data_IF_646639290517
#
_entry.id   IF_646639290517
#
_cell.length_a   1.000
_cell.length_b   1.000
_cell.length_c   1.000
_cell.angle_alpha   90.00
_cell.angle_beta   90.00
_cell.angle_gamma   90.00
#
_symmetry.space_group_name_H-M   'P 1'
#
loop_
_entity.id
_entity.type
_entity.pdbx_description
1 polymer ?
#
# COMPACT_ATOMS: atom_id res chain seq x y z
N UNK A 1 9.51 -8.93 -2.14
CA UNK A 1 9.02 -8.79 -3.60
C UNK A 1 9.66 -9.11 -4.38
N UNK A 2 10.14 -9.58 -5.63
CA UNK A 2 10.50 -9.62 -6.97
C UNK A 2 10.07 -8.92 -8.23
N UNK A 3 10.36 -8.09 -8.70
CA UNK A 3 9.43 -7.38 -10.15
C UNK A 3 10.57 -7.52 -11.32
N UNK A 4 10.53 -8.44 -12.43
CA UNK A 4 11.43 -8.24 -13.46
C UNK A 4 10.53 -7.47 -14.22
N UNK A 5 11.16 -6.49 -15.30
CA UNK A 5 11.08 -5.60 -16.21
C UNK A 5 11.22 -6.26 -17.56
N UNK A 6 9.80 -6.07 -18.06
CA UNK A 6 10.10 -6.42 -19.25
C UNK A 6 10.49 -5.68 -20.57
N UNK A 7 11.76 -5.45 -20.10
CA UNK A 7 12.94 -4.48 -21.08
C UNK A 7 13.53 -5.31 -22.32
N UNK A 8 13.48 -6.99 -22.54
CA UNK A 8 14.31 -7.60 -22.97
C UNK A 8 15.76 -7.61 -22.73
N UNK A 9 15.98 -6.83 -21.55
CA UNK A 9 17.27 -6.93 -20.83
C UNK A 9 17.61 -7.77 -19.64
N UNK A 10 16.30 -8.26 -19.10
CA UNK A 10 16.23 -9.16 -17.74
C UNK A 10 16.89 -7.92 -16.39
N UNK A 11 16.58 -7.11 -16.63
CA UNK A 11 16.04 -6.03 -15.38
C UNK A 11 15.68 -6.45 -14.45
N UNK A 12 15.76 -6.60 -12.85
CA UNK A 12 15.18 -7.23 -11.67
C UNK A 12 15.00 -6.11 -10.79
N UNK A 13 14.28 -5.70 -9.80
CA UNK A 13 14.06 -5.01 -8.72
C UNK A 13 13.52 -6.74 -7.37
N UNK A 14 14.14 -5.83 -6.37
CA UNK A 14 14.19 -6.77 -5.14
C UNK A 14 13.67 -5.77 -3.93
N UNK A 15 12.32 -5.93 -3.45
CA UNK A 15 12.01 -5.23 -2.42
C UNK A 15 11.66 -6.07 -1.31
N UNK A 16 12.24 -6.02 0.12
CA UNK A 16 11.99 -5.96 1.37
C UNK A 16 11.42 -5.14 1.92
N UNK A 17 10.01 -5.19 2.52
CA UNK A 17 9.60 -4.72 3.16
C UNK A 17 9.04 -4.76 4.59
N UNK A 18 9.71 -3.72 5.39
CA UNK A 18 8.78 -4.04 7.26
C UNK A 18 7.93 -2.88 7.33
N UNK A 19 6.72 -3.56 8.04
CA UNK A 19 5.71 -2.60 8.61
C UNK A 19 4.81 -3.00 9.98
N UNK A 20 4.85 -1.46 10.44
CA UNK A 20 4.15 -1.57 11.99
C UNK A 20 2.85 -0.34 11.74
N UNK A 21 2.00 -1.46 12.58
CA UNK A 21 0.54 -0.47 12.53
C UNK A 21 -0.10 -0.60 13.83
N UNK A 22 -0.79 0.15 13.89
CA UNK A 22 -1.92 0.43 14.98
C UNK A 22 -3.36 0.44 14.60
N UNK A 23 -3.99 -0.20 15.39
CA UNK A 23 -5.58 -0.24 15.27
C UNK A 23 -6.22 0.27 16.49
N UNK A 24 -7.28 0.83 16.41
CA UNK A 24 -7.85 1.46 17.18
C UNK A 24 -9.90 1.70 16.36
N UNK A 25 -10.62 0.72 17.32
CA UNK A 25 -11.92 0.42 17.44
C UNK A 25 -12.86 1.35 18.48
N UNK A 26 -13.60 2.83 18.65
CA UNK A 26 -14.26 2.93 19.05
C UNK A 26 -15.87 2.79 19.16
N UNK A 27 -16.38 2.71 19.94
CA UNK A 27 -17.94 2.01 19.44
C UNK A 27 -18.48 3.02 20.51
N UNK A 28 -19.92 3.79 19.98
CA UNK A 28 -20.87 4.43 20.98
C UNK A 28 -21.88 4.14 20.33
N UNK A 29 -22.77 3.69 21.00
CA UNK A 29 -24.20 3.53 20.92
C UNK A 29 -23.98 2.43 19.46
N UNK A 30 -24.82 2.30 18.40
CA UNK A 30 -24.67 2.26 17.31
C UNK A 30 -23.50 2.49 16.09
N UNK A 31 -22.65 3.43 16.36
CA UNK A 31 -21.52 4.14 16.06
C UNK A 31 -20.32 3.22 15.84
N UNK A 32 -19.84 3.28 14.72
CA UNK A 32 -18.13 2.75 15.05
C UNK A 32 -17.47 3.38 14.33
N UNK A 33 -16.43 3.94 15.06
CA UNK A 33 -15.08 4.68 14.76
C UNK A 33 -14.13 3.54 14.27
N UNK A 34 -13.39 3.90 13.61
CA UNK A 34 -12.30 2.51 13.23
C UNK A 34 -11.09 3.86 12.12
N UNK A 35 -10.03 3.92 13.50
CA UNK A 35 -8.81 4.24 12.72
C UNK A 35 -7.51 3.12 12.51
N UNK A 36 -7.16 3.37 11.93
CA UNK A 36 -5.83 2.44 11.32
C UNK A 36 -4.39 3.36 10.96
N UNK A 37 -3.20 3.16 11.53
CA UNK A 37 -2.29 3.87 10.95
C UNK A 37 -1.21 3.12 10.70
N UNK A 38 -0.58 2.96 9.58
CA UNK A 38 0.75 2.09 9.26
C UNK A 38 1.60 3.19 8.78
N UNK A 39 2.76 2.30 9.52
CA UNK A 39 4.09 2.94 9.00
C UNK A 39 4.96 2.10 8.30
N UNK A 40 5.21 2.38 6.92
CA UNK A 40 6.00 1.07 6.37
C UNK A 40 7.33 1.95 6.03
N UNK A 41 8.54 0.80 5.70
CA UNK A 41 9.86 0.92 5.37
C UNK A 41 10.20 0.20 4.06
N UNK A 42 10.35 0.34 2.87
CA UNK A 42 10.91 -0.68 1.85
C UNK A 42 12.29 -0.36 1.35
N UNK A 43 12.78 -1.26 1.17
CA UNK A 43 14.24 -1.49 1.01
C UNK A 43 14.24 -2.20 -0.46
N UNK A 44 14.82 -1.10 -1.61
CA UNK A 44 15.16 -1.78 -2.61
C UNK A 44 15.91 -1.76 -3.20
N UNK A 45 16.52 -3.12 -4.00
CA UNK A 45 17.54 -3.21 -5.05
C UNK A 45 17.34 -3.44 -5.92
N UNK A 46 18.00 -2.52 -6.83
CA UNK A 46 17.96 -2.56 -8.32
C UNK A 46 18.68 -3.35 -9.31
N UNK A 47 18.65 -4.28 -10.38
CA UNK A 47 19.69 -4.33 -11.05
C UNK A 47 19.18 -4.31 -12.64
N UNK A 48 19.56 -3.64 -13.23
CA UNK A 48 19.27 -2.80 -14.67
C UNK A 48 20.23 -2.76 -15.55
N UNK A 49 20.34 -3.75 -16.87
CA UNK A 49 21.05 -4.12 -17.46
C UNK A 49 20.57 -3.64 -18.72
N UNK A 50 21.26 -3.36 -19.22
CA UNK A 50 21.69 -2.49 -20.94
C UNK A 50 22.43 -3.44 -21.96
N UNK A 51 21.81 -3.86 -23.10
CA UNK A 51 22.58 -4.67 -23.67
C UNK A 51 22.89 -3.82 -25.10
N UNK A 52 23.87 -3.29 -25.16
CA UNK A 52 24.39 -2.90 -26.29
C UNK A 52 24.42 -3.38 -27.82
N UNK A 53 23.93 -3.70 -28.98
CA UNK A 53 23.86 -4.07 -30.42
C UNK A 53 26.14 -5.01 -30.57
N UNK A 54 26.83 -3.95 -30.10
CA UNK A 54 27.91 -4.16 -30.72
C UNK A 54 29.05 -3.82 -29.44
N UNK A 55 28.64 -3.79 -28.23
CA UNK A 55 29.81 -3.27 -27.09
C UNK A 55 29.70 -3.88 -26.01
N UNK A 56 28.70 -5.14 -26.03
CA UNK A 56 28.50 -6.13 -24.50
C UNK A 56 27.30 -5.37 -23.90
N UNK A 57 27.35 -5.88 -22.68
CA UNK A 57 26.19 -5.35 -21.62
C UNK A 57 26.85 -4.71 -20.66
N UNK A 58 25.90 -4.07 -20.24
CA UNK A 58 26.22 -3.12 -19.01
C UNK A 58 25.43 -3.06 -18.08
N UNK A 59 26.14 -3.58 -16.78
CA UNK A 59 25.52 -3.59 -15.81
C UNK A 59 25.09 -2.74 -14.43
N UNK A 60 24.23 -1.75 -14.17
CA UNK A 60 23.62 -0.78 -13.24
C UNK A 60 22.98 -1.67 -11.71
N UNK A 61 23.88 -0.96 -11.02
CA UNK A 61 23.15 -1.65 -9.57
C UNK A 61 22.40 -0.64 -8.66
N UNK A 62 21.74 -0.19 -8.00
CA UNK A 62 20.71 0.98 -7.21
C UNK A 62 20.16 0.07 -5.75
N UNK A 63 20.42 0.81 -5.27
CA UNK A 63 19.16 0.97 -3.47
C UNK A 63 18.89 1.77 -3.00
N UNK A 64 17.79 2.05 -2.39
CA UNK A 64 17.15 2.80 -1.97
C UNK A 64 16.41 2.62 -0.81
N UNK A 65 15.87 3.77 -0.34
CA UNK A 65 14.38 3.13 0.92
C UNK A 65 13.59 3.98 -0.01
N UNK A 66 12.14 3.78 0.97
CA UNK A 66 10.70 4.15 0.65
C UNK A 66 10.52 4.37 1.97
N UNK A 67 9.43 5.50 2.51
CA UNK A 67 8.89 5.65 3.32
C UNK A 67 7.35 5.76 3.31
N UNK A 68 6.63 5.22 3.72
CA UNK A 68 5.32 5.51 3.74
C UNK A 68 4.57 5.14 5.59
N UNK A 69 4.00 6.36 5.35
CA UNK A 69 2.62 6.32 6.34
C UNK A 69 1.15 6.56 5.97
N UNK A 70 0.02 5.62 6.24
CA UNK A 70 -0.42 5.85 5.93
C UNK A 70 -1.65 5.75 6.88
N UNK A 71 -2.99 6.29 6.89
CA UNK A 71 -3.82 6.84 7.81
C UNK A 71 -5.10 6.40 7.20
N UNK A 72 -6.08 5.18 7.73
CA UNK A 72 -7.41 5.12 7.27
C UNK A 72 -8.17 5.27 8.55
N UNK A 73 -9.13 5.95 8.51
CA UNK A 73 -10.11 6.35 8.97
C UNK A 73 -11.83 5.80 9.02
N UNK A 74 -12.55 5.17 9.30
CA UNK A 74 -14.36 4.85 9.16
C UNK A 74 -14.57 5.24 10.00
N UNK A 75 -16.38 5.54 9.87
CA UNK A 75 -17.07 5.67 10.49
C UNK A 75 -18.67 5.03 9.99
N UNK A 76 -19.07 4.25 10.73
CA UNK A 76 -20.15 3.84 10.19
C UNK A 76 -21.17 3.25 11.38
N UNK A 77 -22.86 3.21 10.71
CA UNK A 77 -23.75 3.13 11.91
C UNK A 77 -24.40 1.50 11.59
N UNK A 78 -23.85 0.53 13.05
CA UNK A 78 -24.20 -0.46 12.89
C UNK A 78 -25.74 -0.74 13.11
N UNK A 79 -26.18 -1.47 11.78
CA UNK A 79 -27.89 -1.65 11.96
C UNK A 79 -28.07 -3.05 12.42
N UNK A 80 -28.47 -3.93 13.23
CA UNK A 80 -29.23 -5.42 13.65
C UNK A 80 -29.62 -5.62 12.64
N UNK A 81 -29.82 -6.75 11.84
CA UNK A 81 -30.49 -7.56 11.11
C UNK A 81 -31.11 -9.18 11.63
N UNK A 82 -31.53 -8.68 12.32
CA UNK A 82 -31.69 -9.81 13.78
C UNK A 82 -31.09 -9.91 14.74
N UNK A 83 -30.85 -11.47 15.55
CA UNK A 83 -30.00 -12.05 16.74
C UNK A 83 -28.47 -12.18 15.84
N UNK A 84 -28.83 -12.25 14.61
CA UNK A 84 -27.27 -13.17 14.56
C UNK A 84 -26.39 -12.48 13.49
N UNK A 85 -27.18 -11.38 12.74
CA UNK A 85 -26.33 -10.43 11.94
C UNK A 85 -26.63 -8.83 11.87
N UNK A 86 -25.53 -8.15 11.37
CA UNK A 86 -25.60 -6.96 11.54
C UNK A 86 -25.14 -6.40 9.99
N UNK A 87 -25.34 -5.48 9.50
CA UNK A 87 -25.13 -4.66 8.11
C UNK A 87 -24.45 -3.20 9.19
N UNK A 88 -23.34 -2.56 8.39
CA UNK A 88 -22.68 -1.38 9.00
C UNK A 88 -22.51 -0.61 7.72
N UNK A 89 -23.26 0.19 6.97
CA UNK A 89 -22.71 1.65 5.78
C UNK A 89 -22.09 2.34 6.58
N UNK A 90 -20.71 2.59 5.89
CA UNK A 90 -19.48 3.22 6.64
C UNK A 90 -19.15 4.47 4.91
N UNK A 91 -18.57 5.64 6.04
CA UNK A 91 -17.71 6.34 4.81
C UNK A 91 -16.21 6.35 5.73
N UNK A 92 -15.33 6.61 5.14
CA UNK A 92 -13.88 6.98 5.17
C UNK A 92 -13.26 7.83 4.47
N UNK A 93 -11.69 7.91 4.86
CA UNK A 93 -10.87 8.73 4.24
C UNK A 93 -9.47 7.78 4.79
N UNK A 94 -8.53 7.79 3.82
CA UNK A 94 -7.40 6.76 3.87
C UNK A 94 -6.80 8.08 3.29
N UNK A 95 -5.23 8.69 3.90
CA UNK A 95 -4.36 9.69 3.36
C UNK A 95 -3.20 8.52 3.88
N UNK A 96 -2.54 8.37 2.74
CA UNK A 96 -1.49 7.97 2.36
C UNK A 96 0.12 9.24 2.09
N UNK A 97 0.96 9.37 2.39
CA UNK A 97 2.03 9.86 2.21
C UNK A 97 3.08 9.13 2.69
N UNK A 98 4.11 9.43 1.31
CA UNK A 98 5.07 8.82 0.35
C UNK A 98 6.51 9.87 0.53
N UNK A 99 7.64 9.24 0.84
CA UNK A 99 9.01 9.89 0.47
C UNK A 99 10.22 8.55 0.09
N UNK A 100 10.63 8.73 -0.96
CA UNK A 100 11.91 8.37 -1.51
C UNK A 100 12.83 9.70 -1.63
N UNK A 101 14.11 8.94 -1.12
CA UNK A 101 15.06 10.10 -1.43
C UNK A 101 15.70 9.88 -2.39
N UNK A 102 16.67 10.42 -2.81
CA UNK A 102 17.53 10.22 -3.82
C UNK A 102 18.23 9.73 -3.62
N UNK A 103 19.13 8.58 -5.02
CA UNK A 103 19.56 7.72 -5.13
C UNK A 103 20.59 7.49 -6.29
N UNK A 104 21.64 6.91 -6.21
CA UNK A 104 22.46 6.63 -7.43
C UNK A 104 22.55 5.49 -7.50
N UNK A 105 22.53 4.96 -8.76
CA UNK A 105 23.27 3.58 -8.88
C UNK A 105 24.48 3.66 -9.23
N UNK A 106 25.59 2.09 -9.21
CA UNK A 106 26.75 2.29 -9.72
C UNK A 106 26.51 1.60 -10.94
N UNK A 107 27.68 1.76 -11.73
CA UNK A 107 28.01 0.85 -13.17
C UNK A 107 28.50 1.98 -14.08
N UNK A 108 28.86 1.97 -15.55
CA UNK A 108 29.00 2.65 -16.20
C UNK A 108 28.22 3.91 -16.92
N UNK A 109 27.14 3.32 -16.96
CA UNK A 109 25.80 4.61 -17.30
C UNK A 109 24.93 4.34 -15.85
N UNK A 110 25.36 4.99 -15.10
CA UNK A 110 24.68 4.75 -13.96
C UNK A 110 23.48 6.00 -13.40
N UNK A 111 22.46 6.15 -13.06
CA UNK A 111 21.93 6.87 -12.94
C UNK A 111 21.68 7.69 -11.57
N UNK A 112 21.70 9.00 -11.21
CA UNK A 112 20.94 9.75 -10.15
C UNK A 112 19.48 9.81 -10.23
N UNK A 113 18.54 9.59 -9.39
CA UNK A 113 17.10 9.61 -9.57
C UNK A 113 16.96 10.39 -8.61
N UNK A 114 16.23 11.63 -8.76
CA UNK A 114 16.27 12.77 -7.64
C UNK A 114 14.87 12.19 -6.35
N UNK A 115 14.86 12.24 -5.83
CA UNK A 115 14.00 11.85 -4.63
C UNK A 115 12.99 12.43 -4.51
N UNK A 116 11.74 12.03 -4.38
CA UNK A 116 10.14 12.31 -4.69
C UNK A 116 9.95 12.19 -3.33
N UNK A 117 8.38 12.84 -2.84
CA UNK A 117 7.44 12.83 -2.61
C UNK A 117 5.81 12.83 -2.89
N UNK A 118 4.63 12.04 -2.63
CA UNK A 118 3.62 11.79 -3.19
C UNK A 118 3.06 11.62 -1.77
N UNK A 119 1.85 12.28 -2.30
CA UNK A 119 0.54 12.05 -1.47
C UNK A 119 -0.49 11.27 -2.22
N UNK A 120 -1.74 10.79 -1.61
CA UNK A 120 -2.71 10.05 -1.61
C UNK A 120 -3.96 10.51 -0.64
N UNK A 121 -5.13 10.91 -0.98
CA UNK A 121 -6.08 11.22 -0.60
C UNK A 121 -7.22 10.26 -0.83
N UNK A 122 -7.93 9.50 -0.06
CA UNK A 122 -8.92 8.46 -1.15
C UNK A 122 -10.15 8.40 -0.28
N UNK A 123 -11.28 9.49 0.05
CA UNK A 123 -12.66 8.97 0.30
C UNK A 123 -13.14 7.78 -0.01
N UNK A 124 -13.71 6.59 0.90
CA UNK A 124 -14.27 6.05 0.75
C UNK A 124 -15.56 5.66 1.07
N UNK A 125 -16.43 4.82 0.31
CA UNK A 125 -17.51 4.43 1.25
C UNK A 125 -18.00 3.00 0.86
N UNK A 126 -18.27 2.13 2.11
CA UNK A 126 -18.73 0.99 2.25
C UNK A 126 -19.75 0.39 2.63
N UNK A 127 -20.42 -1.04 3.03
CA UNK A 127 -20.80 -2.00 3.45
C UNK A 127 -20.07 -3.06 3.91
N UNK A 128 -20.40 -2.81 5.40
CA UNK A 128 -19.67 -4.46 6.22
C UNK A 128 -21.28 -5.31 5.94
N UNK A 129 -21.39 -6.04 5.96
CA UNK A 129 -21.76 -7.62 6.40
C UNK A 129 -21.57 -8.34 7.65
N UNK A 130 -21.94 -8.71 8.32
CA UNK A 130 -21.75 -9.47 9.58
C UNK A 130 -22.46 -10.74 9.68
N UNK A 131 -22.24 -11.90 9.37
CA UNK A 131 -23.34 -13.06 10.11
C UNK A 131 -22.71 -13.97 10.86
N UNK A 132 -23.32 -14.86 12.28
CA UNK A 132 -22.39 -15.56 13.41
C UNK A 132 -23.75 -16.87 13.41
N UNK A 133 -23.04 -17.58 13.73
CA UNK A 133 -24.37 -18.86 13.97
C UNK A 133 -24.77 -19.00 15.74
N UNK A 134 -25.53 -19.18 15.60
CA UNK A 134 -25.92 -19.36 17.16
C UNK A 134 -24.43 -20.60 17.66
N UNK A 135 -24.56 -20.54 18.89
CA UNK A 135 -23.78 -21.48 19.78
C UNK A 135 -24.31 -23.15 19.51
N UNK A 136 -23.29 -23.71 19.05
CA UNK A 136 -23.43 -25.06 18.31
C UNK A 136 -23.38 -26.04 20.35
N UNK A 137 -23.75 -27.33 20.26
CA UNK A 137 -24.11 -27.92 21.79
C UNK A 137 -22.98 -27.48 22.07
N UNK A 138 -21.81 -28.33 21.54
CA UNK A 138 -19.98 -28.67 21.43
C UNK A 138 -19.58 -26.78 21.68
N UNK A 139 -20.29 -26.42 22.10
CA UNK A 139 -19.26 -24.66 22.33
C UNK A 139 -18.92 -24.08 20.74
N UNK A 140 -19.08 -24.02 19.68
CA UNK A 140 -18.86 -23.69 18.62
C UNK A 140 -19.18 -22.29 17.76
N UNK A 141 -19.00 -21.27 17.59
CA UNK A 141 -19.35 -20.67 17.19
C UNK A 141 -19.03 -19.90 15.87
N UNK A 142 -19.66 -20.17 14.27
CA UNK A 142 -19.13 -19.62 13.47
C UNK A 142 -19.07 -18.12 13.41
N UNK A 143 -18.46 -17.29 13.10
CA UNK A 143 -18.63 -15.64 12.78
C UNK A 143 -18.14 -15.70 11.22
N UNK A 144 -18.54 -14.58 10.71
CA UNK A 144 -18.02 -14.22 9.17
C UNK A 144 -18.56 -12.72 8.74
N UNK A 145 -17.62 -12.20 8.01
CA UNK A 145 -17.48 -10.58 7.45
C UNK A 145 -17.44 -10.46 6.31
N UNK A 146 -18.50 -9.61 4.98
CA UNK A 146 -18.06 -9.59 4.43
C UNK A 146 -17.74 -8.38 4.15
N UNK A 147 -16.77 -7.37 3.53
CA UNK A 147 -17.03 -6.17 3.04
C UNK A 147 -16.25 -5.46 1.98
N UNK A 148 -17.33 -4.65 1.53
CA UNK A 148 -17.42 -3.92 -0.21
C UNK A 148 -17.09 -2.64 0.20
N UNK A 149 -16.24 -2.22 -0.50
CA UNK A 149 -16.47 -0.58 -0.90
C UNK A 149 -16.02 -0.06 -1.66
N UNK A 150 -16.31 1.37 -2.04
CA UNK A 150 -15.83 1.85 -3.14
C UNK A 150 -14.74 3.52 -2.25
N UNK A 151 -14.03 3.79 -3.22
CA UNK A 151 -13.15 4.89 -2.98
C UNK A 151 -12.27 5.25 -4.37
N UNK A 152 -12.42 6.54 -4.10
CA UNK A 152 -11.88 7.65 -5.08
C UNK A 152 -10.37 8.10 -4.65
N UNK A 153 -9.58 7.96 -6.04
CA UNK A 153 -8.21 8.60 -5.51
C UNK A 153 -8.03 9.78 -5.84
N UNK A 154 -7.45 10.65 -4.96
CA UNK A 154 -7.20 12.44 -5.33
C UNK A 154 -5.89 12.58 -5.13
N UNK A 155 -4.75 11.65 -5.45
CA UNK A 155 -3.89 11.63 -5.72
C UNK A 155 -3.42 12.65 -6.79
N UNK A 156 -2.45 13.44 -6.38
CA UNK A 156 -1.29 14.03 -7.85
C UNK A 156 -0.37 12.91 -8.33
N UNK A 157 -1.05 12.18 -9.08
CA UNK A 157 -0.08 10.98 -9.62
C UNK A 157 0.68 11.59 -10.41
N UNK A 158 0.50 12.84 -11.33
CA UNK A 158 1.37 13.03 -12.18
C UNK A 158 3.08 13.83 -12.12
N UNK A 159 3.09 13.61 -10.84
CA UNK A 159 4.63 14.00 -10.64
C UNK A 159 5.34 13.41 -11.18
N UNK A 160 6.33 13.99 -12.22
CA UNK A 160 7.72 13.62 -13.23
C UNK A 160 8.83 13.25 -12.18
N UNK A 161 8.91 11.86 -12.78
CA UNK A 161 10.60 12.02 -12.12
C UNK A 161 11.80 12.09 -13.06
N UNK A 162 12.74 12.82 -12.62
CA UNK A 162 13.66 13.37 -12.59
C UNK A 162 15.17 12.05 -12.22
N UNK A 163 15.71 11.63 -13.97
CA UNK A 163 17.14 10.90 -13.95
C UNK A 163 18.00 11.30 -14.22
N UNK A 164 19.56 11.15 -13.74
CA UNK A 164 20.31 12.46 -14.73
C UNK A 164 21.66 11.35 -14.63
N UNK A 165 22.24 11.14 -15.83
CA UNK A 165 23.61 10.37 -16.17
C UNK A 165 24.51 10.95 -14.70
N UNK A 166 25.02 10.07 -14.51
CA UNK A 166 26.35 10.14 -13.23
C UNK A 166 27.28 10.15 -14.99
N UNK A 167 28.37 11.27 -14.92
CA UNK A 167 29.78 11.27 -15.75
C UNK A 167 30.71 10.54 -14.67
#
# INVERSE_FOLDING_TARGET
TNFEFNDGNNSEEDADTIQLGAHNKYRSNDWILRNDLTARVSIHNIDRNIDWANSGRSEMNGKYEAYSITSDNNLGRELSLGKNASITPYGGLEATYMIRPTFSESGLESLEVEGNDAWSVKPKVGIELKASTNESKNGWKLKGALDVSYGYELADLNEREYARLTA
#
